data_IF_575052561460
#
_entry.id   IF_575052561460
#
_cell.length_a   1.000
_cell.length_b   1.000
_cell.length_c   1.000
_cell.angle_alpha   90.00
_cell.angle_beta   90.00
_cell.angle_gamma   90.00
#
_symmetry.space_group_name_H-M   'P 1'
#
loop_
_entity.id
_entity.type
_entity.pdbx_description
1 polymer ?
#
# COMPACT_ATOMS: atom_id res chain seq x y z
N UNK A 1 -2.73 20.09 -2.94
CA UNK A 1 -3.84 19.00 -2.53
C UNK A 1 -3.18 17.79 -2.28
N UNK A 2 -3.28 16.90 -1.04
CA UNK A 2 -2.38 15.79 -0.81
C UNK A 2 -2.93 15.04 -1.47
N UNK A 3 -2.33 14.55 -2.28
CA UNK A 3 -2.36 12.67 -2.89
C UNK A 3 -1.93 12.34 -2.08
N UNK A 4 -3.09 11.66 -1.70
CA UNK A 4 -2.36 10.41 0.05
C UNK A 4 -1.69 9.49 -1.42
N UNK A 5 0.06 9.91 -1.52
CA UNK A 5 0.54 8.92 -1.63
C UNK A 5 0.36 7.62 -0.29
N UNK A 6 0.07 6.14 -0.72
CA UNK A 6 -0.43 5.34 0.54
C UNK A 6 1.49 5.24 1.23
N UNK A 7 2.66 5.55 0.08
CA UNK A 7 3.94 6.13 0.58
C UNK A 7 3.68 6.88 0.83
N UNK A 8 3.54 7.65 2.36
CA UNK A 8 3.97 9.10 2.81
C UNK A 8 5.62 9.37 2.45
N UNK A 9 5.67 10.41 1.26
CA UNK A 9 6.99 10.93 0.89
C UNK A 9 8.69 10.37 1.27
N UNK A 10 8.79 9.38 1.25
CA UNK A 10 9.83 8.07 1.29
C UNK A 10 9.65 6.95 1.78
N UNK A 11 9.64 6.01 1.12
CA UNK A 11 9.57 4.43 1.39
C UNK A 11 11.03 3.91 2.57
N UNK A 12 10.40 4.51 3.57
CA UNK A 12 10.89 3.09 4.77
C UNK A 12 10.39 2.32 4.50
N UNK A 13 11.18 1.07 4.88
CA UNK A 13 11.24 0.10 3.91
C UNK A 13 10.05 -0.65 4.77
N UNK A 14 8.77 -1.20 4.07
CA UNK A 14 7.85 -2.02 4.91
C UNK A 14 8.26 -2.84 5.54
N UNK A 15 9.72 -3.50 5.86
CA UNK A 15 10.28 -4.32 6.48
C UNK A 15 10.71 -3.78 8.39
N UNK A 16 10.75 -2.23 8.01
CA UNK A 16 11.96 -1.15 9.31
C UNK A 16 10.13 -0.59 9.93
N UNK A 17 9.03 -0.39 8.86
CA UNK A 17 7.76 0.38 9.40
C UNK A 17 7.19 -1.24 10.66
N UNK A 18 7.06 -2.42 10.04
CA UNK A 18 6.43 -3.23 10.74
C UNK A 18 7.42 -3.86 12.07
N UNK A 19 8.78 -3.35 12.11
CA UNK A 19 10.20 -3.94 13.00
C UNK A 19 9.30 -3.16 14.25
N UNK A 20 9.19 -1.38 14.14
CA UNK A 20 8.45 -0.62 14.90
C UNK A 20 7.09 -0.48 14.92
N UNK A 21 6.47 -1.74 14.65
CA UNK A 21 4.92 -1.53 15.06
C UNK A 21 4.30 -0.11 14.50
N UNK A 22 5.01 0.29 12.96
CA UNK A 22 4.36 1.13 12.58
C UNK A 22 3.50 0.78 11.27
N UNK A 23 2.59 1.69 11.29
CA UNK A 23 0.98 1.08 10.62
C UNK A 23 1.49 1.21 8.89
N UNK A 24 1.30 -0.16 8.28
CA UNK A 24 1.21 -0.04 6.69
C UNK A 24 0.07 -0.23 6.27
N UNK A 25 0.05 0.25 5.50
CA UNK A 25 -1.39 0.75 4.50
C UNK A 25 -1.80 -0.61 3.85
N UNK A 26 -0.68 -1.27 2.84
CA UNK A 26 -0.83 -1.96 2.55
C UNK A 26 -1.16 -3.46 3.23
N UNK A 27 -0.81 -3.92 4.50
CA UNK A 27 -1.04 -4.67 5.39
C UNK A 27 -2.42 -4.89 5.19
N UNK A 28 -3.39 -3.75 5.72
CA UNK A 28 -4.99 -3.90 5.89
C UNK A 28 -5.15 -4.14 4.39
N UNK A 29 -4.86 -3.89 3.15
CA UNK A 29 -5.60 -4.07 2.10
C UNK A 29 -5.68 -5.78 1.71
N UNK A 30 -4.03 -5.88 1.78
CA UNK A 30 -3.93 -7.38 1.48
C UNK A 30 -4.86 -8.19 2.44
N UNK A 31 -4.83 -7.73 3.72
CA UNK A 31 -5.43 -8.89 5.36
C UNK A 31 -7.15 -9.00 4.10
N UNK A 32 -7.45 -7.54 4.25
CA UNK A 32 -8.80 -7.83 3.79
C UNK A 32 -9.30 -8.38 2.39
N UNK A 33 -8.22 -8.56 1.58
CA UNK A 33 -8.53 -9.05 0.08
C UNK A 33 -7.77 -10.48 0.59
N UNK A 34 -7.58 -11.11 1.62
CA UNK A 34 -7.04 -12.22 1.77
C UNK A 34 -5.93 -12.56 0.78
N UNK A 35 -4.90 -11.66 0.79
CA UNK A 35 -3.46 -12.02 -0.31
C UNK A 35 -2.47 -11.86 0.51
N UNK A 36 -1.66 -12.37 0.40
CA UNK A 36 -0.14 -12.25 1.06
C UNK A 36 0.28 -10.80 1.36
N UNK A 37 0.93 -10.66 2.24
CA UNK A 37 1.62 -9.37 2.54
C UNK A 37 3.05 -9.48 1.83
N UNK A 38 3.66 -9.08 1.45
CA UNK A 38 5.49 -8.89 0.80
C UNK A 38 6.24 -9.39 2.37
N UNK A 39 7.03 -9.52 1.65
CA UNK A 39 7.94 -10.06 2.74
C UNK A 39 9.20 -8.89 2.97
N UNK A 40 9.31 -8.23 1.52
CA UNK A 40 10.66 -7.28 2.10
C UNK A 40 9.73 -6.10 0.53
N UNK A 41 10.51 -5.10 0.96
CA UNK A 41 10.35 -3.74 -0.40
C UNK A 41 10.59 -4.04 -1.63
N UNK A 42 11.88 -4.99 -2.20
CA UNK A 42 12.01 -5.19 -3.23
C UNK A 42 11.18 -6.68 -3.79
N UNK A 43 10.35 -7.15 -3.19
CA UNK A 43 9.08 -8.06 -3.33
C UNK A 43 8.32 -6.99 -4.73
N UNK A 44 8.07 -7.64 -5.51
CA UNK A 44 7.19 -7.39 -7.06
C UNK A 44 5.96 -7.09 -6.44
N UNK A 45 4.86 -6.59 -6.64
CA UNK A 45 3.90 -6.99 -6.72
C UNK A 45 3.15 -7.67 -7.76
N UNK A 46 1.96 -8.63 -6.97
CA UNK A 46 1.58 -9.53 -8.17
C UNK A 46 0.23 -8.78 -8.69
N UNK A 47 0.27 -9.59 -9.79
CA UNK A 47 -1.33 -8.91 -10.53
C UNK A 47 -2.80 -8.26 -9.59
N UNK A 48 -2.69 -9.06 -8.87
CA UNK A 48 -4.37 -9.54 -7.52
C UNK A 48 -3.64 -8.59 -6.63
N UNK A 49 -2.51 -8.29 -6.30
CA UNK A 49 -2.07 -7.13 -4.83
C UNK A 49 -2.08 -5.37 -6.02
N UNK A 50 -1.71 -5.30 -7.48
CA UNK A 50 -1.62 -4.47 -8.15
C UNK A 50 -3.44 -3.68 -8.08
N UNK A 51 -4.00 -4.84 -8.20
CA UNK A 51 -5.57 -4.57 -8.81
C UNK A 51 -6.15 -4.37 -7.26
N UNK A 52 -5.77 -4.71 -6.10
CA UNK A 52 -6.36 -4.27 -4.61
C UNK A 52 -5.61 -3.23 -4.52
N UNK A 53 -4.42 -2.53 -4.63
CA UNK A 53 -3.92 -1.57 -4.37
C UNK A 53 -4.86 -0.59 -4.62
N UNK A 54 -4.84 -0.91 -5.92
CA UNK A 54 -5.68 0.10 -6.98
C UNK A 54 -6.87 0.58 -6.70
N UNK A 55 -7.77 -0.18 -6.25
CA UNK A 55 -9.29 -0.17 -5.64
C UNK A 55 -9.57 0.87 -4.65
N UNK A 56 -8.03 0.99 -3.81
CA UNK A 56 -8.22 1.93 -2.81
C UNK A 56 -7.16 3.46 -3.48
N UNK A 57 -6.87 3.53 -4.20
CA UNK A 57 -6.17 4.72 -5.57
C UNK A 57 -7.60 4.98 -6.19
N UNK A 58 -8.79 5.08 -5.81
CA UNK A 58 -9.39 6.21 -6.42
C UNK A 58 -9.09 7.85 -5.72
N UNK A 59 -8.09 8.98 -6.11
CA UNK A 59 -8.68 9.77 -6.07
C UNK A 59 -9.80 10.23 -7.02
N UNK A 60 -11.02 11.06 -6.64
CA UNK A 60 -11.82 11.20 -6.89
C UNK A 60 -11.01 12.27 -8.12
N UNK A 61 -11.08 11.84 -9.18
CA UNK A 61 -10.67 12.96 -10.25
C UNK A 61 -12.24 13.66 -11.04
N UNK A 62 -12.99 13.55 -10.28
CA UNK A 62 -14.33 13.97 -10.80
C UNK A 62 -14.87 15.38 -9.66
N UNK A 63 -14.82 16.68 -10.08
CA UNK A 63 -15.02 17.51 -9.97
C UNK A 63 -14.96 18.80 -10.30
N UNK A 64 -15.20 19.08 -11.06
CA UNK A 64 -15.47 20.45 -12.81
C UNK A 64 -13.62 21.39 -12.64
#
# INVERSE_FOLDING_TARGET
MKCMCPCGGGQSCIVDRRAVNDWVHEDDVFIEHKLPLRKHCNQKYTNKQIDALNMFTTCDDNNV
#
